data_IF_055009675406
#
_entry.id   IF_055009675406
#
_cell.length_a   1.000
_cell.length_b   1.000
_cell.length_c   1.000
_cell.angle_alpha   90.00
_cell.angle_beta   90.00
_cell.angle_gamma   90.00
#
_symmetry.space_group_name_H-M   'P 1'
#
loop_
_entity.id
_entity.type
_entity.pdbx_description
1 polymer ?
2 polymer ?
3 non-polymer ?
4 water ?
#
# COMPACT_ATOMS: atom_id res chain seq x y z
N UNK A 13 -13.40 -18.81 20.07
CA UNK A 13 -13.00 -17.99 21.24
C UNK A 13 -12.60 -16.58 20.82
N UNK A 14 -13.35 -15.59 21.29
CA UNK A 14 -13.05 -14.20 20.97
C UNK A 14 -11.73 -13.77 21.60
N UNK A 15 -11.37 -14.39 22.71
CA UNK A 15 -10.10 -14.10 23.37
C UNK A 15 -8.94 -14.27 22.39
N UNK A 16 -8.89 -15.42 21.73
CA UNK A 16 -7.85 -15.69 20.75
C UNK A 16 -7.91 -14.71 19.59
N UNK A 17 -9.11 -14.28 19.24
CA UNK A 17 -9.29 -13.33 18.15
C UNK A 17 -8.75 -11.95 18.49
N UNK A 18 -8.89 -11.54 19.75
CA UNK A 18 -8.35 -10.26 20.17
C UNK A 18 -6.83 -10.34 20.33
N UNK A 19 -6.34 -11.48 20.78
CA UNK A 19 -4.89 -11.69 20.87
C UNK A 19 -4.28 -11.64 19.47
N UNK A 20 -4.96 -12.28 18.52
CA UNK A 20 -4.52 -12.25 17.13
C UNK A 20 -4.52 -10.82 16.59
N UNK A 21 -5.60 -10.09 16.84
CA UNK A 21 -5.69 -8.71 16.41
C UNK A 21 -4.52 -7.89 16.95
N UNK A 22 -4.21 -8.09 18.22
CA UNK A 22 -3.14 -7.34 18.87
C UNK A 22 -1.77 -7.73 18.31
N UNK A 23 -1.58 -9.02 18.04
CA UNK A 23 -0.35 -9.51 17.44
C UNK A 23 -0.11 -8.84 16.08
N UNK A 24 -1.17 -8.75 15.27
CA UNK A 24 -1.05 -8.16 13.95
C UNK A 24 -0.76 -6.67 14.05
N UNK A 25 -1.43 -6.01 14.98
CA UNK A 25 -1.20 -4.60 15.21
C UNK A 25 0.27 -4.37 15.59
N UNK A 26 0.77 -5.17 16.52
CA UNK A 26 2.15 -5.03 16.97
C UNK A 26 3.14 -5.25 15.82
N UNK A 27 2.89 -6.28 15.00
CA UNK A 27 3.74 -6.56 13.86
C UNK A 27 3.66 -5.42 12.84
N UNK A 28 2.46 -4.88 12.67
CA UNK A 28 2.21 -3.76 11.77
C UNK A 28 3.08 -2.57 12.19
N UNK A 29 3.16 -2.33 13.49
CA UNK A 29 3.99 -1.24 14.01
C UNK A 29 5.47 -1.50 13.76
N UNK A 30 5.87 -2.77 13.83
CA UNK A 30 7.27 -3.12 13.57
C UNK A 30 7.62 -2.98 12.10
N UNK A 31 6.68 -3.32 11.23
CA UNK A 31 6.95 -3.39 9.78
C UNK A 31 6.78 -2.07 9.04
N UNK A 32 5.87 -1.23 9.50
CA UNK A 32 5.54 0.01 8.79
C UNK A 32 5.88 1.25 9.62
N UNK A 33 6.98 1.92 9.28
CA UNK A 33 7.49 3.09 9.99
C UNK A 33 6.50 4.25 10.13
N UNK A 34 5.90 4.67 9.01
CA UNK A 34 4.94 5.77 9.04
C UNK A 34 3.51 5.24 9.09
N UNK A 35 2.94 5.26 10.30
CA UNK A 35 1.59 4.76 10.52
C UNK A 35 0.56 5.83 10.18
N UNK A 36 -0.70 5.44 10.10
CA UNK A 36 -1.77 6.41 9.86
C UNK A 36 -1.84 7.39 11.04
N UNK A 37 -1.61 6.89 12.24
CA UNK A 37 -1.63 7.75 13.42
C UNK A 37 -0.56 8.83 13.30
N UNK A 38 0.67 8.42 13.02
CA UNK A 38 1.77 9.37 12.89
C UNK A 38 1.58 10.28 11.69
N UNK A 39 0.96 9.75 10.63
CA UNK A 39 0.69 10.55 9.44
C UNK A 39 -0.36 11.61 9.71
N UNK A 40 -1.44 11.23 10.39
CA UNK A 40 -2.52 12.18 10.69
C UNK A 40 -2.01 13.25 11.66
N UNK A 41 -1.05 12.87 12.50
CA UNK A 41 -0.45 13.81 13.44
C UNK A 41 0.33 14.88 12.69
N UNK A 42 0.91 14.49 11.56
CA UNK A 42 1.65 15.42 10.72
C UNK A 42 0.71 16.26 9.85
N UNK A 43 -0.23 15.60 9.18
CA UNK A 43 -1.20 16.29 8.34
C UNK A 43 -1.90 17.41 9.08
N UNK A 44 -2.24 17.18 10.34
CA UNK A 44 -2.98 18.15 11.13
C UNK A 44 -2.07 19.16 11.80
N UNK A 45 -1.14 18.68 12.62
CA UNK A 45 -0.21 19.56 13.29
C UNK A 45 0.06 19.19 14.74
N UNK A 46 -0.24 17.94 15.09
CA UNK A 46 0.02 17.44 16.44
C UNK A 46 1.48 17.65 16.82
N UNK A 47 2.39 17.36 15.88
CA UNK A 47 3.82 17.51 16.14
C UNK A 47 4.23 18.97 16.02
N UNK A 48 5.38 19.29 16.61
CA UNK A 48 5.91 20.65 16.55
C UNK A 48 7.19 20.67 15.71
N UNK A 49 7.72 19.50 15.41
CA UNK A 49 8.90 19.40 14.56
C UNK A 49 8.67 20.09 13.23
N UNK A 50 9.76 20.29 12.48
CA UNK A 50 9.66 20.92 11.17
C UNK A 50 8.60 20.23 10.33
N UNK A 51 7.50 20.95 10.09
CA UNK A 51 6.44 20.45 9.22
C UNK A 51 7.07 20.03 7.89
N UNK A 52 6.42 19.11 7.16
CA UNK A 52 6.97 18.70 5.87
C UNK A 52 7.08 19.88 4.91
N UNK A 53 8.05 19.82 4.00
CA UNK A 53 8.19 20.84 2.98
C UNK A 53 7.14 20.62 1.90
N UNK A 54 6.40 21.67 1.57
CA UNK A 54 5.25 21.56 0.68
C UNK A 54 5.64 21.80 -0.78
N UNK A 55 5.44 20.78 -1.61
CA UNK A 55 5.72 20.88 -3.04
C UNK A 55 4.40 20.95 -3.81
N UNK A 56 4.16 22.09 -4.46
CA UNK A 56 2.87 22.34 -5.10
C UNK A 56 3.05 22.80 -6.55
N UNK A 57 4.28 23.02 -6.96
CA UNK A 57 4.57 23.40 -8.34
C UNK A 57 6.02 23.10 -8.70
N UNK A 58 6.40 23.45 -9.93
CA UNK A 58 7.74 23.16 -10.42
C UNK A 58 8.80 23.89 -9.61
N UNK A 59 8.46 25.09 -9.15
CA UNK A 59 9.40 25.91 -8.39
C UNK A 59 9.62 25.33 -6.99
N UNK A 60 8.53 24.98 -6.32
CA UNK A 60 8.62 24.41 -4.98
C UNK A 60 9.35 23.07 -5.02
N UNK A 61 9.20 22.35 -6.13
CA UNK A 61 9.81 21.03 -6.28
C UNK A 61 11.34 21.13 -6.32
N UNK A 62 11.85 21.95 -7.22
CA UNK A 62 13.29 22.00 -7.46
C UNK A 62 14.09 22.35 -6.21
N UNK A 63 13.50 23.15 -5.33
CA UNK A 63 14.18 23.55 -4.10
C UNK A 63 13.97 22.55 -2.96
N UNK A 64 12.88 21.81 -3.03
CA UNK A 64 12.61 20.81 -2.02
C UNK A 64 13.23 19.47 -2.35
N UNK A 65 13.84 19.36 -3.53
CA UNK A 65 14.37 18.09 -4.01
C UNK A 65 15.53 17.58 -3.16
N UNK A 66 15.81 18.26 -2.06
CA UNK A 66 16.88 17.86 -1.17
C UNK A 66 16.35 17.45 0.20
N UNK A 67 15.15 17.93 0.53
CA UNK A 67 14.49 17.54 1.77
C UNK A 67 13.59 16.32 1.59
N UNK A 68 13.34 15.96 0.34
CA UNK A 68 12.56 14.75 0.05
C UNK A 68 13.46 13.64 -0.46
N UNK A 69 14.52 14.00 -1.17
CA UNK A 69 15.46 13.02 -1.69
C UNK A 69 16.66 12.85 -0.77
N UNK A 70 16.68 11.74 -0.04
CA UNK A 70 17.79 11.42 0.85
C UNK A 70 18.95 10.81 0.07
N UNK A 78 22.33 12.71 -11.82
CA UNK A 78 21.17 12.67 -12.71
C UNK A 78 20.68 14.10 -13.00
N UNK A 79 19.47 14.40 -12.56
CA UNK A 79 18.91 15.75 -12.70
C UNK A 79 18.77 16.18 -14.17
N UNK A 80 18.67 15.21 -15.06
CA UNK A 80 18.55 15.51 -16.49
C UNK A 80 17.19 15.10 -17.05
N UNK A 81 16.48 14.25 -16.33
CA UNK A 81 15.16 13.79 -16.78
C UNK A 81 14.08 14.77 -16.37
N UNK A 82 13.04 14.89 -17.19
CA UNK A 82 11.97 15.85 -16.93
C UNK A 82 11.24 15.54 -15.62
N UNK A 83 10.53 16.55 -15.10
CA UNK A 83 9.89 16.44 -13.81
C UNK A 83 8.97 15.23 -13.69
N UNK A 84 8.07 15.06 -14.66
CA UNK A 84 7.09 13.97 -14.60
C UNK A 84 7.78 12.62 -14.45
N UNK A 85 8.90 12.45 -15.15
CA UNK A 85 9.66 11.20 -15.09
C UNK A 85 10.32 11.05 -13.73
N UNK A 86 10.90 12.14 -13.22
CA UNK A 86 11.60 12.11 -11.96
C UNK A 86 10.64 11.74 -10.82
N UNK A 87 9.46 12.33 -10.84
CA UNK A 87 8.46 12.06 -9.81
C UNK A 87 7.96 10.63 -9.91
N UNK A 88 7.83 10.11 -11.13
CA UNK A 88 7.36 8.75 -11.32
C UNK A 88 8.38 7.75 -10.78
N UNK A 89 9.65 7.99 -11.07
CA UNK A 89 10.73 7.16 -10.52
C UNK A 89 10.70 7.19 -9.00
N UNK A 90 10.38 8.35 -8.43
CA UNK A 90 10.26 8.45 -6.99
C UNK A 90 9.17 7.53 -6.46
N UNK A 91 8.01 7.58 -7.12
CA UNK A 91 6.91 6.69 -6.73
C UNK A 91 7.34 5.23 -6.83
N UNK A 92 8.14 4.90 -7.84
CA UNK A 92 8.66 3.55 -7.99
C UNK A 92 9.53 3.14 -6.80
N UNK A 93 10.45 4.02 -6.40
CA UNK A 93 11.36 3.69 -5.30
C UNK A 93 10.61 3.48 -3.99
N UNK A 94 9.60 4.31 -3.73
CA UNK A 94 8.81 4.17 -2.52
C UNK A 94 8.03 2.85 -2.54
N UNK A 95 7.46 2.52 -3.69
CA UNK A 95 6.68 1.29 -3.83
C UNK A 95 7.55 0.06 -3.59
N UNK A 96 8.80 0.14 -4.02
CA UNK A 96 9.76 -0.94 -3.78
C UNK A 96 10.03 -1.10 -2.30
N UNK A 97 10.27 0.02 -1.62
CA UNK A 97 10.47 0.01 -0.18
C UNK A 97 9.22 -0.56 0.50
N UNK A 98 8.05 -0.19 -0.01
CA UNK A 98 6.79 -0.64 0.58
C UNK A 98 6.58 -2.14 0.38
N UNK A 99 6.98 -2.65 -0.77
CA UNK A 99 6.89 -4.10 -1.01
C UNK A 99 7.70 -4.86 0.03
N UNK A 100 8.87 -4.33 0.39
CA UNK A 100 9.71 -4.97 1.38
C UNK A 100 9.07 -4.92 2.77
N UNK A 101 8.48 -3.78 3.11
CA UNK A 101 7.78 -3.64 4.38
C UNK A 101 6.59 -4.61 4.46
N UNK A 102 5.85 -4.70 3.37
CA UNK A 102 4.67 -5.56 3.32
C UNK A 102 5.06 -7.04 3.40
N UNK A 103 6.16 -7.38 2.75
CA UNK A 103 6.66 -8.75 2.79
C UNK A 103 7.04 -9.13 4.22
N UNK A 104 7.68 -8.21 4.93
CA UNK A 104 8.03 -8.48 6.32
C UNK A 104 6.78 -8.62 7.18
N UNK A 105 5.76 -7.82 6.90
CA UNK A 105 4.52 -7.93 7.64
C UNK A 105 3.84 -9.27 7.36
N UNK A 106 3.77 -9.64 6.09
CA UNK A 106 3.16 -10.91 5.69
C UNK A 106 3.77 -12.07 6.46
N UNK A 107 5.09 -12.05 6.61
CA UNK A 107 5.79 -13.14 7.27
C UNK A 107 5.44 -13.23 8.76
N UNK A 108 4.84 -12.18 9.30
CA UNK A 108 4.44 -12.18 10.72
C UNK A 108 3.03 -12.73 10.91
N UNK A 109 2.29 -12.89 9.82
CA UNK A 109 0.92 -13.40 9.91
C UNK A 109 0.96 -14.90 10.18
N UNK A 110 0.32 -15.33 11.27
CA UNK A 110 0.43 -16.73 11.69
C UNK A 110 0.05 -17.68 10.56
N UNK A 111 0.97 -18.61 10.26
CA UNK A 111 0.71 -19.58 9.21
C UNK A 111 1.33 -19.25 7.87
N UNK A 112 1.63 -17.99 7.62
CA UNK A 112 2.10 -17.57 6.30
C UNK A 112 3.40 -18.25 5.86
N UNK A 113 4.42 -18.20 6.73
CA UNK A 113 5.74 -18.73 6.36
C UNK A 113 5.72 -20.24 6.20
N UNK A 114 4.70 -20.90 6.73
CA UNK A 114 4.55 -22.35 6.61
C UNK A 114 3.86 -22.76 5.32
N UNK A 115 3.32 -21.80 4.58
CA UNK A 115 2.74 -22.08 3.27
C UNK A 115 3.84 -22.47 2.29
N UNK A 116 3.49 -23.24 1.28
CA UNK A 116 4.39 -23.51 0.17
C UNK A 116 4.99 -22.18 -0.31
N UNK A 117 6.32 -22.16 -0.44
CA UNK A 117 7.02 -20.92 -0.74
C UNK A 117 6.54 -20.27 -2.04
N UNK A 118 6.19 -21.11 -3.01
CA UNK A 118 5.67 -20.60 -4.28
C UNK A 118 4.34 -19.87 -4.08
N UNK A 119 3.51 -20.36 -3.16
CA UNK A 119 2.24 -19.72 -2.87
C UNK A 119 2.43 -18.39 -2.13
N UNK A 120 3.46 -18.34 -1.29
CA UNK A 120 3.80 -17.09 -0.60
C UNK A 120 4.14 -16.02 -1.64
N UNK A 121 4.94 -16.39 -2.63
CA UNK A 121 5.30 -15.47 -3.71
C UNK A 121 4.07 -15.02 -4.48
N UNK A 122 3.18 -15.95 -4.77
CA UNK A 122 1.96 -15.64 -5.51
C UNK A 122 1.06 -14.68 -4.73
N UNK A 123 0.91 -14.93 -3.44
CA UNK A 123 0.10 -14.05 -2.60
C UNK A 123 0.64 -12.63 -2.58
N UNK A 124 1.97 -12.48 -2.55
CA UNK A 124 2.57 -11.15 -2.56
C UNK A 124 2.47 -10.50 -3.94
N UNK A 125 2.68 -11.29 -4.98
CA UNK A 125 2.65 -10.79 -6.35
C UNK A 125 1.32 -10.10 -6.65
N UNK A 126 0.23 -10.71 -6.20
CA UNK A 126 -1.10 -10.19 -6.47
C UNK A 126 -1.63 -9.29 -5.36
N UNK A 127 -0.96 -9.31 -4.21
CA UNK A 127 -1.45 -8.56 -3.07
C UNK A 127 -0.80 -7.21 -2.82
N UNK A 128 0.50 -7.11 -3.06
CA UNK A 128 1.26 -5.95 -2.62
C UNK A 128 0.70 -4.62 -3.11
N UNK A 129 0.28 -4.56 -4.37
CA UNK A 129 -0.21 -3.30 -4.89
C UNK A 129 -1.57 -2.91 -4.31
N UNK A 130 -2.41 -3.88 -4.00
CA UNK A 130 -3.66 -3.60 -3.31
C UNK A 130 -3.35 -3.01 -1.93
N UNK A 131 -2.29 -3.49 -1.31
CA UNK A 131 -1.89 -2.99 0.00
C UNK A 131 -1.23 -1.62 -0.12
N UNK A 132 -0.51 -1.42 -1.22
CA UNK A 132 0.11 -0.11 -1.47
C UNK A 132 -0.95 0.97 -1.58
N UNK A 133 -2.00 0.69 -2.34
CA UNK A 133 -3.13 1.62 -2.45
C UNK A 133 -3.74 1.88 -1.07
N UNK A 134 -3.90 0.81 -0.30
CA UNK A 134 -4.53 0.92 1.01
C UNK A 134 -3.72 1.82 1.93
N UNK A 135 -2.42 1.59 1.97
CA UNK A 135 -1.56 2.28 2.91
C UNK A 135 -1.22 3.69 2.46
N UNK A 136 -1.22 3.93 1.15
CA UNK A 136 -1.07 5.29 0.64
C UNK A 136 -2.15 6.20 1.20
N UNK A 137 -3.36 5.68 1.32
CA UNK A 137 -4.48 6.46 1.82
C UNK A 137 -4.15 7.02 3.21
N UNK A 138 -3.43 6.25 4.01
CA UNK A 138 -3.04 6.67 5.35
C UNK A 138 -2.20 7.94 5.31
N UNK A 139 -1.49 8.16 4.20
CA UNK A 139 -0.59 9.28 4.08
C UNK A 139 -1.21 10.41 3.25
N UNK A 140 -2.47 10.25 2.88
CA UNK A 140 -3.14 11.21 2.00
C UNK A 140 -4.29 11.94 2.69
N UNK A 141 -4.49 13.19 2.32
CA UNK A 141 -5.78 13.85 2.50
C UNK A 141 -6.23 14.38 1.15
N UNK A 142 -7.30 15.17 1.15
CA UNK A 142 -7.87 15.66 -0.10
C UNK A 142 -6.88 16.49 -0.90
N UNK A 143 -5.86 17.02 -0.23
CA UNK A 143 -5.00 18.04 -0.81
C UNK A 143 -3.64 17.52 -1.26
N UNK A 144 -3.23 16.35 -0.78
CA UNK A 144 -1.93 15.83 -1.17
C UNK A 144 -1.47 14.61 -0.39
N UNK A 145 -0.21 14.24 -0.59
CA UNK A 145 0.34 13.03 0.01
C UNK A 145 1.66 13.31 0.72
N UNK A 146 1.84 12.68 1.89
CA UNK A 146 3.11 12.74 2.59
C UNK A 146 4.13 11.83 1.92
N UNK A 147 5.34 12.35 1.72
CA UNK A 147 6.42 11.55 1.16
C UNK A 147 7.69 11.71 1.99
N UNK A 148 8.66 10.85 1.73
CA UNK A 148 9.96 10.93 2.39
C UNK A 148 9.81 10.85 3.91
N UNK A 149 9.10 9.81 4.36
CA UNK A 149 8.91 9.58 5.79
C UNK A 149 8.26 10.79 6.46
N UNK A 150 7.45 11.53 5.71
CA UNK A 150 6.70 12.62 6.30
C UNK A 150 7.39 13.97 6.19
N UNK A 151 8.58 14.00 5.61
CA UNK A 151 9.35 15.21 5.51
C UNK A 151 8.95 16.05 4.29
N UNK A 152 8.18 15.45 3.40
CA UNK A 152 7.64 16.19 2.27
C UNK A 152 6.14 16.07 2.15
N UNK A 153 5.52 17.06 1.51
CA UNK A 153 4.10 16.99 1.20
C UNK A 153 3.87 17.50 -0.22
N UNK A 154 3.54 16.59 -1.12
CA UNK A 154 3.32 16.94 -2.52
C UNK A 154 1.83 17.03 -2.80
N UNK A 155 1.38 18.17 -3.32
CA UNK A 155 -0.04 18.42 -3.49
C UNK A 155 -0.67 17.55 -4.57
N UNK A 156 -1.94 17.22 -4.37
CA UNK A 156 -2.70 16.41 -5.32
C UNK A 156 -2.80 17.13 -6.66
N UNK A 157 -2.96 18.45 -6.61
CA UNK A 157 -3.15 19.23 -7.82
C UNK A 157 -1.89 19.26 -8.68
N UNK A 158 -0.73 19.34 -8.03
CA UNK A 158 0.54 19.32 -8.75
C UNK A 158 0.75 17.98 -9.44
N UNK A 159 0.48 16.89 -8.71
CA UNK A 159 0.64 15.55 -9.26
C UNK A 159 -0.34 15.28 -10.40
N UNK A 160 -1.57 15.77 -10.24
CA UNK A 160 -2.60 15.58 -11.25
C UNK A 160 -2.27 16.37 -12.50
N UNK A 161 -1.48 17.42 -12.35
CA UNK A 161 -1.16 18.32 -13.46
C UNK A 161 0.02 17.81 -14.28
N UNK A 162 0.70 16.78 -13.78
CA UNK A 162 1.81 16.19 -14.50
C UNK A 162 1.34 15.72 -15.87
N UNK A 163 2.17 15.93 -16.90
CA UNK A 163 1.77 15.65 -18.26
C UNK A 163 1.31 14.21 -18.42
N UNK A 164 0.37 13.98 -19.31
CA UNK A 164 -0.08 12.65 -19.63
C UNK A 164 1.10 11.80 -20.09
N UNK A 165 1.08 10.50 -19.79
CA UNK A 165 0.03 9.81 -19.03
C UNK A 165 0.20 9.89 -17.51
N UNK A 166 1.22 10.61 -17.05
CA UNK A 166 1.64 10.51 -15.65
C UNK A 166 0.65 11.09 -14.65
N UNK A 167 -0.04 12.17 -15.03
CA UNK A 167 -1.03 12.76 -14.14
C UNK A 167 -2.17 11.79 -13.84
N UNK A 168 -2.57 11.03 -14.84
CA UNK A 168 -3.66 10.07 -14.67
C UNK A 168 -3.18 8.81 -13.96
N UNK A 169 -1.86 8.72 -13.74
CA UNK A 169 -1.30 7.61 -12.99
C UNK A 169 -1.35 7.91 -11.49
N UNK A 170 -1.26 9.19 -11.16
CA UNK A 170 -1.25 9.62 -9.76
C UNK A 170 -2.67 9.71 -9.20
N UNK A 171 -3.57 10.30 -9.99
CA UNK A 171 -4.89 10.68 -9.50
C UNK A 171 -5.72 9.52 -8.93
N UNK A 172 -5.69 8.35 -9.58
CA UNK A 172 -6.50 7.23 -9.09
C UNK A 172 -6.21 6.82 -7.65
N UNK A 173 -4.97 7.05 -7.22
CA UNK A 173 -4.60 6.74 -5.84
C UNK A 173 -5.29 7.68 -4.85
N UNK A 174 -5.44 8.94 -5.24
CA UNK A 174 -6.16 9.91 -4.42
C UNK A 174 -7.67 9.65 -4.45
N UNK A 175 -8.18 9.24 -5.61
CA UNK A 175 -9.62 8.96 -5.73
C UNK A 175 -10.02 7.84 -4.77
N UNK A 176 -9.18 6.82 -4.68
CA UNK A 176 -9.43 5.72 -3.76
C UNK A 176 -9.28 6.17 -2.30
N UNK A 177 -8.22 6.92 -2.04
CA UNK A 177 -7.91 7.35 -0.67
C UNK A 177 -9.04 8.20 -0.09
N UNK A 178 -9.62 9.07 -0.91
CA UNK A 178 -10.75 9.89 -0.47
C UNK A 178 -11.91 9.01 -0.02
N UNK A 179 -12.28 8.05 -0.87
CA UNK A 179 -13.36 7.13 -0.53
C UNK A 179 -13.01 6.28 0.68
N UNK A 180 -11.80 5.75 0.69
CA UNK A 180 -11.39 4.81 1.73
C UNK A 180 -11.28 5.50 3.09
N UNK A 181 -10.72 6.70 3.10
CA UNK A 181 -10.50 7.42 4.35
C UNK A 181 -11.80 7.85 5.00
N UNK A 182 -12.86 7.95 4.20
CA UNK A 182 -14.18 8.28 4.73
C UNK A 182 -14.64 7.22 5.74
N UNK A 183 -14.04 6.04 5.66
CA UNK A 183 -14.39 4.94 6.55
C UNK A 183 -13.78 5.11 7.94
N UNK A 184 -12.75 5.94 8.05
CA UNK A 184 -12.18 6.29 9.35
C UNK A 184 -11.56 5.11 10.10
N UNK A 185 -10.91 4.20 9.37
CA UNK A 185 -10.20 3.10 10.02
C UNK A 185 -8.98 3.63 10.78
N UNK A 186 -8.58 2.92 11.83
CA UNK A 186 -7.30 3.23 12.46
C UNK A 186 -6.29 2.13 12.15
N UNK A 187 -5.08 2.28 12.69
CA UNK A 187 -4.00 1.34 12.41
C UNK A 187 -4.35 -0.07 12.86
N UNK A 188 -5.09 -0.20 13.96
CA UNK A 188 -5.49 -1.51 14.44
C UNK A 188 -6.45 -2.18 13.45
N UNK A 189 -7.39 -1.41 12.91
CA UNK A 189 -8.30 -1.93 11.89
C UNK A 189 -7.48 -2.35 10.67
N UNK A 190 -6.59 -1.46 10.25
CA UNK A 190 -5.82 -1.65 9.03
C UNK A 190 -4.94 -2.89 9.07
N UNK A 191 -4.33 -3.15 10.22
CA UNK A 191 -3.44 -4.30 10.34
C UNK A 191 -4.16 -5.57 9.92
N UNK A 192 -5.41 -5.73 10.36
CA UNK A 192 -6.16 -6.96 10.06
C UNK A 192 -6.68 -6.92 8.63
N UNK A 193 -7.18 -5.76 8.20
CA UNK A 193 -7.66 -5.60 6.84
C UNK A 193 -6.58 -6.00 5.83
N UNK A 194 -5.36 -5.54 6.06
CA UNK A 194 -4.23 -5.86 5.19
C UNK A 194 -3.93 -7.35 5.20
N UNK A 195 -3.98 -7.96 6.38
CA UNK A 195 -3.72 -9.39 6.52
C UNK A 195 -4.74 -10.21 5.73
N UNK A 196 -6.01 -9.82 5.80
CA UNK A 196 -7.06 -10.53 5.07
C UNK A 196 -6.78 -10.50 3.57
N UNK A 197 -6.40 -9.32 3.06
CA UNK A 197 -6.12 -9.18 1.64
C UNK A 197 -4.96 -10.06 1.19
N UNK A 198 -3.88 -10.08 1.97
CA UNK A 198 -2.72 -10.86 1.60
C UNK A 198 -3.05 -12.34 1.52
N UNK A 199 -3.83 -12.82 2.49
CA UNK A 199 -4.20 -14.23 2.53
C UNK A 199 -5.44 -14.54 1.69
N UNK A 200 -5.41 -14.12 0.43
CA UNK A 200 -6.54 -14.36 -0.47
C UNK A 200 -6.37 -15.68 -1.22
N UNK A 201 -7.25 -16.63 -0.93
CA UNK A 201 -7.10 -17.97 -1.47
C UNK A 201 -7.47 -18.12 -2.94
N UNK A 202 -7.92 -17.03 -3.57
CA UNK A 202 -8.34 -17.09 -4.96
C UNK A 202 -7.43 -16.34 -5.91
N UNK A 203 -6.20 -16.07 -5.50
CA UNK A 203 -5.21 -15.52 -6.40
C UNK A 203 -4.86 -16.56 -7.46
N UNK A 204 -4.66 -16.12 -8.71
CA UNK A 204 -4.36 -17.05 -9.80
C UNK A 204 -3.09 -17.83 -9.54
N UNK A 205 -3.14 -19.15 -9.76
CA UNK A 205 -1.92 -19.95 -9.74
C UNK A 205 -1.51 -20.49 -8.38
N UNK A 206 -2.35 -20.31 -7.37
CA UNK A 206 -2.06 -20.86 -6.05
C UNK A 206 -2.14 -22.39 -6.10
N UNK A 207 -1.21 -23.04 -5.40
CA UNK A 207 -1.12 -24.50 -5.42
C UNK A 207 -1.99 -25.15 -4.36
N UNK A 208 -1.92 -24.63 -3.13
CA UNK A 208 -2.65 -25.20 -2.01
C UNK A 208 -3.61 -24.17 -1.42
N UNK A 209 -4.86 -24.21 -1.88
CA UNK A 209 -5.83 -23.18 -1.54
C UNK A 209 -6.36 -23.28 -0.12
N UNK A 210 -6.67 -24.50 0.32
CA UNK A 210 -7.33 -24.71 1.61
C UNK A 210 -6.61 -24.04 2.78
N UNK A 211 -5.28 -24.25 2.91
CA UNK A 211 -4.59 -23.67 4.06
C UNK A 211 -4.65 -22.14 4.09
N UNK A 212 -4.69 -21.54 2.91
CA UNK A 212 -4.81 -20.09 2.81
C UNK A 212 -6.22 -19.65 3.21
N UNK A 213 -7.22 -20.34 2.70
CA UNK A 213 -8.61 -20.03 3.03
C UNK A 213 -8.87 -20.19 4.52
N UNK A 214 -8.25 -21.20 5.13
CA UNK A 214 -8.43 -21.42 6.57
C UNK A 214 -7.82 -20.29 7.39
N UNK A 215 -6.64 -19.83 7.00
CA UNK A 215 -6.04 -18.68 7.68
C UNK A 215 -6.89 -17.45 7.48
N UNK A 216 -7.38 -17.23 6.26
CA UNK A 216 -8.16 -16.03 5.98
C UNK A 216 -9.49 -16.05 6.72
N UNK A 217 -10.12 -17.21 6.83
CA UNK A 217 -11.39 -17.32 7.53
C UNK A 217 -11.25 -16.85 8.96
N UNK A 218 -10.13 -17.19 9.59
CA UNK A 218 -9.88 -16.80 10.97
C UNK A 218 -9.55 -15.31 11.04
N UNK A 219 -8.82 -14.81 10.05
CA UNK A 219 -8.51 -13.39 9.97
C UNK A 219 -9.76 -12.54 9.72
N UNK A 220 -10.69 -13.08 8.96
CA UNK A 220 -11.96 -12.38 8.70
C UNK A 220 -12.81 -12.30 9.97
N UNK A 221 -12.81 -13.36 10.77
CA UNK A 221 -13.52 -13.34 12.04
C UNK A 221 -12.88 -12.30 12.96
N UNK A 222 -11.55 -12.26 12.94
CA UNK A 222 -10.81 -11.29 13.75
C UNK A 222 -11.16 -9.87 13.33
N UNK A 223 -11.26 -9.66 12.01
CA UNK A 223 -11.60 -8.34 11.49
C UNK A 223 -13.01 -7.94 11.89
N UNK A 224 -13.95 -8.88 11.78
CA UNK A 224 -15.33 -8.60 12.11
C UNK A 224 -15.47 -8.19 13.57
N UNK A 225 -14.81 -8.91 14.46
CA UNK A 225 -14.88 -8.61 15.88
C UNK A 225 -14.19 -7.29 16.18
N UNK A 226 -13.07 -7.03 15.50
CA UNK A 226 -12.35 -5.77 15.67
C UNK A 226 -13.24 -4.58 15.33
N UNK A 227 -13.96 -4.68 14.23
CA UNK A 227 -14.80 -3.57 13.78
C UNK A 227 -16.04 -3.42 14.66
N UNK A 228 -16.53 -4.54 15.18
CA UNK A 228 -17.67 -4.51 16.09
C UNK A 228 -17.32 -3.77 17.37
N UNK A 229 -16.14 -4.02 17.90
CA UNK A 229 -15.68 -3.40 19.14
C UNK A 229 -15.16 -1.99 18.93
N UNK A 230 -14.45 -1.76 17.82
CA UNK A 230 -13.75 -0.50 17.62
C UNK A 230 -14.65 0.54 16.96
N UNK A 231 -15.66 0.07 16.23
CA UNK A 231 -16.62 0.94 15.57
C UNK A 231 -18.05 0.49 15.86
N UNK A 232 -18.46 0.55 17.13
CA UNK A 232 -19.76 0.09 17.61
C UNK A 232 -20.93 0.72 16.86
N UNK A 233 -20.71 1.94 16.39
CA UNK A 233 -21.79 2.75 15.82
C UNK A 233 -21.87 2.65 14.30
N UNK A 234 -21.01 1.80 13.72
CA UNK A 234 -21.00 1.63 12.27
C UNK A 234 -21.07 0.16 11.89
N UNK A 235 -22.27 -0.40 11.93
CA UNK A 235 -22.48 -1.81 11.68
C UNK A 235 -22.14 -2.22 10.24
N UNK A 236 -22.09 -1.25 9.34
CA UNK A 236 -21.91 -1.52 7.92
C UNK A 236 -20.44 -1.71 7.53
N UNK A 237 -19.54 -1.44 8.47
CA UNK A 237 -18.14 -1.30 8.15
C UNK A 237 -17.50 -2.58 7.59
N UNK A 238 -17.79 -3.72 8.22
CA UNK A 238 -17.20 -4.98 7.78
C UNK A 238 -17.60 -5.30 6.34
N UNK A 239 -18.89 -5.13 6.03
CA UNK A 239 -19.38 -5.43 4.70
C UNK A 239 -18.79 -4.47 3.68
N UNK A 240 -18.59 -3.23 4.07
CA UNK A 240 -18.03 -2.23 3.16
C UNK A 240 -16.56 -2.54 2.88
N UNK A 241 -15.84 -3.03 3.88
CA UNK A 241 -14.44 -3.39 3.69
C UNK A 241 -14.28 -4.61 2.80
N UNK A 242 -15.21 -5.55 2.88
CA UNK A 242 -15.18 -6.70 1.98
C UNK A 242 -15.33 -6.26 0.53
N UNK A 243 -16.17 -5.25 0.30
CA UNK A 243 -16.37 -4.75 -1.05
C UNK A 243 -15.14 -3.97 -1.52
N UNK A 244 -14.49 -3.27 -0.59
CA UNK A 244 -13.27 -2.54 -0.91
C UNK A 244 -12.17 -3.49 -1.37
N UNK A 245 -12.14 -4.69 -0.78
CA UNK A 245 -11.18 -5.70 -1.20
C UNK A 245 -11.46 -6.10 -2.65
N UNK A 246 -12.74 -6.17 -2.99
CA UNK A 246 -13.14 -6.48 -4.36
C UNK A 246 -12.78 -5.32 -5.29
N UNK A 247 -13.05 -4.10 -4.85
CA UNK A 247 -12.77 -2.92 -5.66
C UNK A 247 -11.28 -2.81 -5.97
N UNK A 248 -10.45 -3.14 -4.98
CA UNK A 248 -9.01 -2.97 -5.11
C UNK A 248 -8.43 -3.83 -6.24
N UNK A 249 -9.07 -4.95 -6.53
CA UNK A 249 -8.59 -5.82 -7.61
C UNK A 249 -8.75 -5.13 -8.95
N UNK A 250 -9.92 -4.54 -9.17
CA UNK A 250 -10.18 -3.80 -10.40
C UNK A 250 -9.28 -2.57 -10.45
N UNK A 251 -9.09 -1.93 -9.30
CA UNK A 251 -8.27 -0.74 -9.22
C UNK A 251 -6.81 -1.04 -9.58
N UNK A 252 -6.30 -2.17 -9.12
CA UNK A 252 -4.92 -2.53 -9.41
C UNK A 252 -4.74 -3.00 -10.85
N UNK A 253 -5.76 -3.68 -11.37
CA UNK A 253 -5.74 -4.09 -12.77
C UNK A 253 -5.52 -2.87 -13.65
N UNK A 254 -6.21 -1.79 -13.33
CA UNK A 254 -6.09 -0.55 -14.08
C UNK A 254 -4.71 0.08 -13.89
N UNK A 255 -4.20 0.02 -12.66
CA UNK A 255 -2.86 0.50 -12.36
C UNK A 255 -1.83 -0.22 -13.22
N UNK A 256 -1.92 -1.55 -13.26
CA UNK A 256 -0.97 -2.35 -14.01
C UNK A 256 -1.04 -2.03 -15.50
N UNK A 257 -2.26 -1.93 -16.02
CA UNK A 257 -2.45 -1.65 -17.44
C UNK A 257 -1.85 -0.29 -17.81
N UNK A 258 -2.21 0.73 -17.03
CA UNK A 258 -1.70 2.07 -17.28
C UNK A 258 -0.18 2.07 -17.22
N UNK A 259 0.38 1.19 -16.41
CA UNK A 259 1.83 1.08 -16.29
C UNK A 259 2.41 0.28 -17.45
N UNK A 260 1.60 -0.62 -18.02
CA UNK A 260 1.99 -1.33 -19.23
C UNK A 260 2.12 -0.34 -20.38
N UNK A 261 1.19 0.63 -20.41
CA UNK A 261 1.19 1.66 -21.44
C UNK A 261 2.39 2.60 -21.30
N UNK A 262 2.79 2.85 -20.05
CA UNK A 262 3.90 3.76 -19.79
C UNK A 262 5.23 3.17 -20.25
N UNK A 263 5.49 1.92 -19.89
CA UNK A 263 6.75 1.28 -20.26
C UNK A 263 6.85 1.06 -21.76
N UNK A 264 5.71 1.16 -22.44
CA UNK A 264 5.66 0.95 -23.89
C UNK A 264 5.77 2.27 -24.64
N UNK A 265 5.35 3.35 -24.01
CA UNK A 265 5.18 4.63 -24.70
C UNK A 265 6.20 5.69 -24.28
N UNK A 266 6.94 5.41 -23.21
CA UNK A 266 7.96 6.34 -22.75
C UNK A 266 9.35 5.71 -22.83
N UNK A 267 10.18 6.25 -23.72
CA UNK A 267 11.49 5.67 -24.01
C UNK A 267 12.43 5.76 -22.82
N UNK A 268 12.17 6.71 -21.94
CA UNK A 268 12.98 6.87 -20.73
C UNK A 268 12.28 6.27 -19.52
N UNK A 269 11.98 4.98 -19.59
CA UNK A 269 11.33 4.29 -18.48
C UNK A 269 12.15 3.13 -17.94
N UNK A 270 12.99 3.41 -16.95
CA UNK A 270 13.68 2.36 -16.24
C UNK A 270 12.75 1.81 -15.16
N UNK A 271 12.03 0.74 -15.50
CA UNK A 271 11.15 0.10 -14.55
C UNK A 271 12.00 -0.68 -13.55
N UNK A 272 11.81 -0.42 -12.26
CA UNK A 272 12.62 -1.05 -11.23
C UNK A 272 12.45 -2.57 -11.30
N UNK A 273 13.55 -3.30 -11.13
CA UNK A 273 13.55 -4.76 -11.30
C UNK A 273 12.49 -5.48 -10.45
N UNK A 274 12.34 -5.07 -9.20
CA UNK A 274 11.35 -5.70 -8.34
C UNK A 274 9.93 -5.50 -8.87
N UNK A 275 9.66 -4.32 -9.40
CA UNK A 275 8.35 -4.04 -9.96
C UNK A 275 8.12 -4.82 -11.26
N UNK A 276 9.14 -4.91 -12.09
CA UNK A 276 9.06 -5.70 -13.32
C UNK A 276 8.73 -7.15 -12.97
N UNK A 277 9.38 -7.65 -11.93
CA UNK A 277 9.20 -9.02 -11.48
C UNK A 277 7.76 -9.26 -11.03
N UNK A 278 7.19 -8.28 -10.36
CA UNK A 278 5.82 -8.39 -9.85
C UNK A 278 4.79 -8.27 -10.96
N UNK A 279 5.01 -7.32 -11.88
CA UNK A 279 4.06 -7.07 -12.96
C UNK A 279 4.09 -8.16 -14.02
N UNK A 280 5.23 -8.84 -14.12
CA UNK A 280 5.43 -9.83 -15.17
C UNK A 280 4.40 -10.95 -15.09
N UNK A 281 3.71 -11.21 -16.19
CA UNK A 281 2.72 -12.27 -16.27
C UNK A 281 1.63 -12.09 -15.22
N UNK A 282 1.25 -10.84 -14.97
CA UNK A 282 0.21 -10.55 -14.00
C UNK A 282 -1.17 -10.65 -14.64
N UNK A 283 -1.47 -11.81 -15.21
CA UNK A 283 -2.80 -12.09 -15.76
C UNK A 283 -2.97 -13.57 -16.04
N UNK B 1 11.00 -16.98 -12.42
CA UNK B 1 10.73 -15.56 -12.06
C UNK B 1 10.67 -15.40 -10.55
N UNK B 2 10.67 -14.15 -10.09
CA UNK B 2 10.48 -13.83 -8.69
C UNK B 2 11.69 -14.14 -7.83
N UNK B 3 12.88 -13.91 -8.40
CA UNK B 3 14.12 -14.11 -7.68
C UNK B 3 14.18 -13.22 -6.43
N UNK B 4 13.76 -11.97 -6.59
CA UNK B 4 13.85 -11.01 -5.50
C UNK B 4 12.88 -11.34 -4.39
N UNK B 5 11.62 -11.58 -4.74
CA UNK B 5 10.60 -11.93 -3.75
C UNK B 5 10.99 -13.18 -2.96
N UNK B 6 11.58 -14.16 -3.65
CA UNK B 6 12.01 -15.39 -2.99
C UNK B 6 13.00 -15.13 -1.86
N UNK B 7 14.01 -14.30 -2.11
CA UNK B 7 15.02 -14.04 -1.10
C UNK B 7 14.51 -13.13 0.01
N UNK B 8 13.57 -12.25 -0.32
CA UNK B 8 12.91 -11.43 0.70
C UNK B 8 12.10 -12.30 1.65
N UNK B 9 11.46 -13.33 1.10
CA UNK B 9 10.61 -14.22 1.89
C UNK B 9 11.43 -15.13 2.79
N UNK B 10 12.61 -15.52 2.32
CA UNK B 10 13.53 -16.31 3.12
C UNK B 10 14.52 -15.38 3.80
N UNK B 11 14.39 -15.26 5.12
CA UNK B 11 15.06 -14.20 5.88
C UNK B 11 16.37 -13.76 5.27
#
# INVERSE_FOLDING_TARGET
MRGSHHHHHHGPESADLRALAKHLYDSYIKSFPLTKAKARAILTGKTTDKSPFVIYDMNSLMMGEDKIKFKHITPLQEQSKEVAIRIFQGCQFRSVEAVQEITEYAKSIPGFVNLDLNDQVTLLKYGVHEIIYTMLASLMNKDGVLISEGQGFMTREFLKSLRKPFGDFMEPKFEFAVKFNALELDDSDLAIFIAVIILSGDRPGLLNVKPIEDIQDNLLQALELQLKLNHPESSQLFAKLLQKMTDLRQIVTEHVQLLQVIKKTETDMSLHPLLQEIYKDLY
RHKILHRLLQEGSPS
#
